data_IF_070174830452
#
_entry.id   IF_070174830452
#
_cell.length_a   1.000
_cell.length_b   1.000
_cell.length_c   1.000
_cell.angle_alpha   90.00
_cell.angle_beta   90.00
_cell.angle_gamma   90.00
#
_symmetry.space_group_name_H-M   'P 1'
#
loop_
_entity.id
_entity.type
_entity.pdbx_description
1 polymer ?
#
# COMPACT_ATOMS: atom_id res chain seq x y z
N UNK A 1 -30.92 1.04 24.45
CA UNK A 1 -30.49 -0.07 23.67
C UNK A 1 -29.32 -0.63 23.95
N UNK A 2 -29.41 -1.76 24.80
CA UNK A 2 -28.57 -2.44 25.42
C UNK A 2 -27.42 -3.03 24.60
N UNK A 3 -26.36 -3.42 24.40
CA UNK A 3 -25.34 -3.70 23.36
C UNK A 3 -26.07 -5.23 23.28
N UNK A 4 -27.02 -6.08 24.43
CA UNK A 4 -26.95 -7.29 24.18
C UNK A 4 -28.62 -7.52 23.19
N UNK A 5 -29.05 -6.36 23.30
CA UNK A 5 -29.87 -6.44 22.12
C UNK A 5 -29.48 -6.47 20.49
N UNK A 6 -28.21 -6.11 20.03
CA UNK A 6 -27.46 -6.01 18.96
C UNK A 6 -27.45 -7.84 19.27
N UNK A 7 -27.60 -7.89 17.18
CA UNK A 7 -27.63 -9.43 16.76
C UNK A 7 -25.68 -9.94 17.04
N UNK A 8 -25.30 -10.78 17.62
CA UNK A 8 -24.17 -11.06 17.63
C UNK A 8 -23.09 -10.55 16.58
N UNK A 9 -23.51 -11.08 15.44
CA UNK A 9 -22.60 -10.67 14.52
C UNK A 9 -22.31 -8.84 13.96
N UNK A 10 -23.02 -8.05 14.90
CA UNK A 10 -23.55 -6.76 14.51
C UNK A 10 -22.98 -6.36 15.50
N UNK A 11 -22.52 -6.89 16.82
CA UNK A 11 -21.63 -6.53 17.76
C UNK A 11 -20.34 -5.97 17.58
N UNK A 12 -19.61 -4.47 17.79
CA UNK A 12 -18.47 -4.30 17.58
C UNK A 12 -17.57 -5.40 18.92
N UNK A 13 -16.25 -6.38 18.33
CA UNK A 13 -15.49 -7.15 19.31
C UNK A 13 -15.27 -6.55 20.32
N UNK A 14 -14.79 -7.06 21.51
CA UNK A 14 -14.36 -6.00 22.41
C UNK A 14 -12.93 -5.76 22.61
N UNK A 15 -11.98 -6.80 21.75
CA UNK A 15 -10.79 -6.57 21.20
C UNK A 15 -10.61 -6.41 19.68
N UNK A 16 -10.08 -5.71 18.84
CA UNK A 16 -10.07 -5.87 17.78
C UNK A 16 -8.53 -6.87 17.25
N UNK A 17 -8.54 -7.78 16.54
CA UNK A 17 -7.23 -8.78 16.31
C UNK A 17 -6.05 -7.67 15.66
N UNK A 18 -5.05 -8.59 15.68
CA UNK A 18 -4.03 -7.46 15.15
C UNK A 18 -4.32 -7.44 13.63
N UNK A 19 -3.99 -6.32 13.18
CA UNK A 19 -3.98 -5.88 11.54
C UNK A 19 -2.97 -6.99 10.61
N UNK A 20 -3.93 -7.67 9.77
CA UNK A 20 -3.02 -8.58 9.07
C UNK A 20 -1.77 -8.52 8.42
N UNK A 21 -0.61 -9.41 8.24
CA UNK A 21 0.62 -9.30 7.56
C UNK A 21 0.53 -9.62 6.35
N UNK A 22 1.24 -9.13 5.07
CA UNK A 22 1.75 -9.74 3.93
C UNK A 22 1.90 -10.97 4.11
N UNK A 23 1.95 -11.87 3.35
CA UNK A 23 2.23 -13.32 3.46
C UNK A 23 2.52 -13.41 2.54
N UNK A 24 3.86 -13.58 2.02
CA UNK A 24 4.38 -13.33 0.80
C UNK A 24 4.89 -15.10 0.52
N UNK A 25 4.01 -15.40 -0.86
CA UNK A 25 4.04 -17.50 -0.86
C UNK A 25 5.26 -17.52 -1.80
N UNK A 26 5.89 -16.70 -2.58
CA UNK A 26 7.08 -16.80 -3.58
C UNK A 26 8.48 -16.06 -3.63
N UNK A 27 9.64 -15.95 -3.58
CA UNK A 27 10.78 -15.64 -3.14
C UNK A 27 10.64 -14.07 -3.70
N UNK A 28 10.49 -13.82 -5.19
CA UNK A 28 10.11 -13.22 -5.66
C UNK A 28 9.48 -11.61 -5.17
N UNK A 29 8.47 -12.27 -4.19
CA UNK A 29 7.41 -11.10 -3.53
C UNK A 29 8.15 -11.35 -2.13
N UNK A 30 8.84 -11.59 -1.27
CA UNK A 30 9.48 -12.12 -0.23
C UNK A 30 10.63 -10.98 -0.39
N UNK A 31 11.55 -10.63 -1.14
CA UNK A 31 12.47 -10.06 -1.75
C UNK A 31 12.09 -8.43 -1.67
N UNK A 32 10.31 -8.46 -2.58
CA UNK A 32 10.00 -6.58 -2.25
C UNK A 32 9.69 -6.42 -0.72
N UNK A 33 8.95 -7.39 -0.28
CA UNK A 33 8.82 -7.01 1.29
C UNK A 33 9.86 -6.62 2.18
N UNK A 34 11.11 -7.18 1.87
CA UNK A 34 12.56 -7.56 3.23
C UNK A 34 12.68 -6.08 2.45
N UNK A 35 12.77 -5.42 0.96
CA UNK A 35 13.15 -4.33 1.05
C UNK A 35 12.79 -3.18 1.47
N UNK A 36 11.07 -3.48 1.83
CA UNK A 36 10.24 -2.44 2.82
C UNK A 36 10.45 -2.58 4.20
N UNK A 37 10.62 -3.59 4.37
CA UNK A 37 11.19 -3.76 6.31
C UNK A 37 12.80 -2.97 6.48
N UNK A 38 13.15 -2.79 5.17
CA UNK A 38 14.72 -1.82 4.98
C UNK A 38 14.44 -0.55 5.04
N UNK A 39 12.84 -0.20 4.46
CA UNK A 39 12.18 1.45 4.84
C UNK A 39 12.98 1.89 3.66
N UNK A 40 12.97 1.11 2.32
CA UNK A 40 13.12 1.55 0.71
C UNK A 40 12.47 0.83 0.11
N UNK A 41 11.71 1.58 -0.85
CA UNK A 41 10.57 1.14 -2.20
C UNK A 41 11.30 0.58 -3.49
N UNK A 42 11.59 0.00 -3.39
CA UNK A 42 11.97 -0.75 -5.09
C UNK A 42 11.32 -1.41 -6.00
N UNK A 43 11.40 -1.09 -7.08
CA UNK A 43 11.05 -2.19 -7.91
C UNK A 43 11.74 -2.62 -9.30
N UNK A 44 11.24 -4.15 -9.36
CA UNK A 44 12.40 -4.58 -10.72
C UNK A 44 12.19 -3.61 -11.87
N UNK A 45 13.09 -3.25 -12.48
CA UNK A 45 13.31 -2.95 -13.70
C UNK A 45 14.03 -3.99 -15.12
N UNK A 46 13.53 -4.10 -15.90
CA UNK A 46 13.68 -5.27 -17.13
C UNK A 46 15.69 -4.40 -17.50
N UNK A 47 16.22 -5.96 -17.45
CA UNK A 47 17.43 -5.95 -17.79
C UNK A 47 17.63 -5.52 -19.54
N UNK A 48 16.69 -5.48 -20.48
CA UNK A 48 16.99 -5.28 -21.42
C UNK A 48 16.08 -4.45 -21.79
N UNK A 49 14.73 -3.93 -21.92
CA UNK A 49 14.16 -3.71 -22.09
C UNK A 49 13.92 -1.87 -21.51
N UNK A 50 14.51 -2.13 -20.01
CA UNK A 50 14.24 -0.93 -19.01
C UNK A 50 13.12 -0.81 -18.30
N UNK A 51 12.01 -1.61 -18.71
CA UNK A 51 10.46 -1.35 -18.28
C UNK A 51 10.72 -1.68 -16.60
N UNK A 52 9.84 -0.91 -16.13
CA UNK A 52 9.54 -0.66 -14.61
C UNK A 52 8.39 -1.67 -14.10
N UNK A 53 8.63 -2.30 -13.37
CA UNK A 53 7.30 -3.60 -12.97
C UNK A 53 6.99 -3.34 -11.76
N UNK A 54 5.75 -2.93 -11.67
CA UNK A 54 5.16 -3.62 -10.47
C UNK A 54 3.82 -4.37 -10.90
N UNK A 55 2.94 -5.94 -9.92
CA UNK A 55 3.62 -6.19 -9.21
C UNK A 55 5.20 -7.04 -9.34
N UNK A 56 5.97 -7.86 -8.44
CA UNK A 56 6.58 -8.66 -8.59
C UNK A 56 6.72 -9.36 -9.41
N UNK A 57 7.27 -9.84 -10.66
CA UNK A 57 7.41 -11.27 -11.65
C UNK A 57 8.88 -11.60 -12.31
N UNK A 58 8.43 -12.78 -12.29
CA UNK A 58 10.04 -13.52 -13.06
C UNK A 58 10.04 -13.26 -14.38
N UNK A 59 9.12 -12.43 -15.01
CA UNK A 59 9.28 -12.28 -16.68
C UNK A 59 8.61 -10.68 -16.92
N UNK A 60 9.65 -10.29 -18.36
CA UNK A 60 8.96 -8.83 -18.73
C UNK A 60 7.63 -9.05 -19.44
N UNK A 61 6.85 -8.19 -18.91
CA UNK A 61 5.22 -8.28 -20.09
C UNK A 61 5.62 -7.63 -20.91
N UNK A 62 6.23 -6.66 -21.20
CA UNK A 62 6.51 -6.04 -22.01
C UNK A 62 7.47 -6.54 -23.29
N UNK A 63 8.95 -7.88 -23.11
CA UNK A 63 9.81 -7.89 -24.13
C UNK A 63 10.06 -9.41 -23.40
N UNK A 64 8.91 -10.30 -22.72
CA UNK A 64 9.36 -11.97 -22.28
C UNK A 64 10.65 -12.19 -21.42
N UNK A 65 11.72 -10.82 -21.38
CA UNK A 65 13.03 -11.34 -20.89
C UNK A 65 12.97 -11.64 -19.33
N UNK A 66 13.63 -12.59 -18.97
CA UNK A 66 13.98 -12.87 -17.26
C UNK A 66 14.61 -12.19 -16.57
N UNK A 67 15.68 -11.23 -17.62
CA UNK A 67 16.47 -10.36 -16.68
C UNK A 67 15.77 -9.41 -15.87
N UNK A 68 15.98 -9.21 -14.59
CA UNK A 68 15.64 -8.09 -14.31
C UNK A 68 16.83 -7.51 -12.48
N UNK A 69 16.85 -6.41 -12.27
CA UNK A 69 17.61 -5.92 -11.46
C UNK A 69 16.64 -5.49 -10.57
N UNK A 70 16.38 -5.32 -9.29
CA UNK A 70 15.59 -4.27 -7.99
C UNK A 70 16.38 -2.91 -8.00
N UNK A 71 15.71 -1.82 -8.78
CA UNK A 71 16.30 -0.58 -8.60
C UNK A 71 15.07 0.40 -7.47
N UNK A 72 16.17 1.36 -6.84
CA UNK A 72 14.98 2.07 -5.82
C UNK A 72 14.80 2.86 -6.66
N UNK A 73 12.92 2.99 -5.83
CA UNK A 73 11.85 4.14 -6.25
C UNK A 73 12.39 5.62 -5.67
N UNK A 74 12.15 6.89 -6.18
CA UNK A 74 12.34 8.02 -5.67
C UNK A 74 10.94 7.99 -4.29
N UNK A 75 9.98 7.35 -4.45
CA UNK A 75 9.11 7.44 -3.53
C UNK A 75 7.99 8.38 -3.54
N UNK A 76 8.46 9.12 -5.20
CA UNK A 76 7.41 10.28 -5.29
C UNK A 76 6.39 9.39 -6.37
N UNK A 77 5.07 10.14 -5.94
CA UNK A 77 4.44 10.02 -6.97
C UNK A 77 2.79 11.05 -7.14
N UNK A 78 2.24 10.41 -7.97
CA UNK A 78 0.92 11.32 -7.68
C UNK A 78 -0.65 10.47 -7.53
N UNK A 79 -1.65 11.16 -6.92
CA UNK A 79 -3.00 10.18 -6.44
C UNK A 79 -3.79 9.84 -7.68
N UNK A 80 -3.54 9.00 -8.11
CA UNK A 80 -4.00 8.04 -9.54
C UNK A 80 -5.59 8.07 -9.43
N UNK A 81 -6.15 7.41 -8.11
CA UNK A 81 -7.59 6.91 -7.40
C UNK A 81 -7.69 7.01 -6.22
N UNK A 82 -8.57 6.82 -5.52
CA UNK A 82 -9.22 6.99 -4.25
C UNK A 82 -10.30 6.13 -3.95
N UNK A 83 -10.87 5.33 -2.83
CA UNK A 83 -11.81 5.19 -1.87
C UNK A 83 -11.53 5.63 -0.62
N UNK A 84 -12.78 6.11 -0.17
CA UNK A 84 -12.70 6.68 1.44
C UNK A 84 -13.95 5.09 2.27
N UNK A 85 -13.31 4.53 3.08
CA UNK A 85 -13.84 3.09 3.41
C UNK A 85 -14.11 3.86 4.84
N UNK A 86 -15.75 3.94 4.69
CA UNK A 86 -16.18 4.35 5.88
C UNK A 86 -16.58 2.71 6.86
N UNK A 87 -17.06 1.75 6.50
CA UNK A 87 -16.98 0.15 6.94
C UNK A 87 -15.71 -0.39 7.04
N UNK A 88 -15.45 -1.33 8.60
CA UNK A 88 -14.33 -2.26 8.39
C UNK A 88 -15.09 -3.20 8.00
N UNK A 89 -14.33 -3.92 7.06
CA UNK A 89 -14.80 -5.47 6.25
C UNK A 89 -13.87 -6.68 7.53
N UNK A 90 -12.78 -5.81 7.88
CA UNK A 90 -12.36 -6.96 8.65
C UNK A 90 -12.01 -6.21 10.11
N UNK A 91 -12.06 -6.54 11.36
CA UNK A 91 -12.51 -5.98 12.43
C UNK A 91 -11.34 -5.42 13.15
N UNK A 92 -9.67 -5.90 12.77
CA UNK A 92 -8.67 -4.90 12.89
C UNK A 92 -8.41 -3.62 12.31
N UNK A 93 -9.18 -3.27 11.51
CA UNK A 93 -9.62 -1.92 10.80
C UNK A 93 -10.59 -0.73 11.18
N UNK A 94 -11.20 -1.64 12.38
CA UNK A 94 -12.46 -1.05 12.74
C UNK A 94 -12.20 0.68 13.34
N UNK A 95 -11.20 0.45 14.33
CA UNK A 95 -10.38 1.97 14.41
C UNK A 95 -9.74 2.85 13.52
N UNK A 96 -9.58 1.97 12.21
CA UNK A 96 -9.00 3.23 11.24
C UNK A 96 -10.15 3.77 10.42
N UNK A 97 -11.32 3.13 10.72
CA UNK A 97 -12.27 4.17 9.80
C UNK A 97 -12.73 5.85 10.19
N UNK A 98 -13.10 6.59 9.22
CA UNK A 98 -12.77 6.40 7.56
C UNK A 98 -11.26 6.53 7.29
N UNK A 99 -10.59 5.48 6.72
CA UNK A 99 -9.65 5.79 5.90
C UNK A 99 -9.45 5.41 4.48
N UNK A 100 -8.39 5.95 3.79
CA UNK A 100 -8.32 6.12 2.07
C UNK A 100 -7.77 5.14 1.96
N UNK A 101 -7.75 4.41 0.60
CA UNK A 101 -7.21 3.15 0.54
C UNK A 101 -7.44 3.82 -0.97
N UNK A 102 -5.76 4.02 -1.38
CA UNK A 102 -5.32 4.70 -2.67
C UNK A 102 -4.99 3.94 -4.08
N UNK A 103 -5.25 3.98 -5.31
CA UNK A 103 -3.75 3.94 -5.74
C UNK A 103 -2.94 5.13 -6.31
N UNK A 104 -1.82 4.87 -6.15
CA UNK A 104 -0.49 5.80 -6.36
C UNK A 104 -0.02 5.74 -7.97
N UNK A 105 0.37 6.49 -8.71
CA UNK A 105 1.35 6.21 -9.85
C UNK A 105 2.22 6.87 -9.31
N UNK A 106 3.55 6.24 -9.59
CA UNK A 106 4.85 6.66 -9.03
C UNK A 106 5.75 7.25 -10.36
N UNK A 107 6.55 8.33 -9.94
CA UNK A 107 7.47 9.06 -11.30
C UNK A 107 7.96 7.86 -12.10
N UNK A 108 8.18 6.48 -12.22
CA UNK A 108 8.73 5.06 -12.48
C UNK A 108 7.64 4.39 -13.42
N UNK A 109 6.28 5.39 -13.38
CA UNK A 109 5.81 4.67 -14.18
C UNK A 109 4.53 3.46 -13.82
N UNK A 110 5.23 2.74 -12.96
CA UNK A 110 3.91 1.95 -12.09
C UNK A 110 3.07 2.43 -11.51
N UNK A 111 2.00 1.08 -10.94
CA UNK A 111 1.44 2.08 -10.00
C UNK A 111 0.76 1.18 -8.67
N UNK A 112 0.98 1.44 -7.57
CA UNK A 112 0.70 0.76 -6.78
C UNK A 112 -0.42 1.02 -5.55
N UNK A 113 -1.72 -0.02 -5.17
CA UNK A 113 -2.69 0.27 -4.28
C UNK A 113 -1.80 0.34 -2.35
N UNK A 114 -2.42 1.31 -1.81
CA UNK A 114 -1.99 1.65 -0.31
C UNK A 114 -2.99 2.17 -0.07
N UNK A 115 -2.57 2.93 1.16
CA UNK A 115 -2.84 3.48 1.87
C UNK A 115 -2.52 5.10 2.10
N UNK A 116 -3.63 5.63 1.46
CA UNK A 116 -2.99 7.56 2.20
C UNK A 116 -3.42 7.89 3.42
N UNK A 117 -2.90 8.32 3.95
CA UNK A 117 -2.86 8.75 5.42
C UNK A 117 -2.58 10.40 5.41
N UNK A 118 -2.38 11.10 6.72
CA UNK A 118 -2.30 12.25 7.13
C UNK A 118 -2.66 13.36 5.95
N UNK A 119 -3.90 12.82 5.09
CA UNK A 119 -5.15 13.69 4.25
C UNK A 119 -6.33 13.92 4.90
N UNK A 120 -6.74 14.78 5.04
CA UNK A 120 -8.34 14.70 4.53
C UNK A 120 -9.26 14.58 3.44
N UNK A 121 -9.68 13.38 3.63
CA UNK A 121 -10.61 12.81 2.49
C UNK A 121 -11.11 13.98 1.93
N UNK A 122 -11.75 15.04 2.23
CA UNK A 122 -12.27 16.62 1.65
C UNK A 122 -11.16 17.17 0.60
N UNK A 123 -9.97 17.09 0.83
CA UNK A 123 -9.00 18.12 0.08
C UNK A 123 -8.56 17.26 -1.11
N UNK A 124 -8.57 15.24 -1.26
CA UNK A 124 -8.15 14.64 -1.79
C UNK A 124 -8.73 15.40 -3.45
N UNK A 125 -7.20 15.34 -4.70
CA UNK A 125 -7.72 15.55 -5.63
C UNK A 125 -6.99 14.64 -6.52
N UNK A 126 -7.57 14.36 -7.58
CA UNK A 126 -6.85 13.46 -8.97
C UNK A 126 -5.27 14.18 -8.86
N UNK A 127 -4.20 13.33 -9.28
CA UNK A 127 -3.14 14.27 -9.71
C UNK A 127 -2.15 14.81 -8.29
N UNK A 128 -2.56 14.58 -7.46
CA UNK A 128 -2.01 15.48 -6.11
C UNK A 128 -0.64 14.63 -5.78
N UNK A 129 -0.01 15.42 -5.54
CA UNK A 129 1.71 15.01 -4.96
C UNK A 129 1.59 14.38 -3.67
N UNK A 130 2.30 13.21 -4.05
CA UNK A 130 1.97 12.19 -2.89
C UNK A 130 3.57 11.43 -2.57
N UNK A 131 3.89 11.15 -1.15
CA UNK A 131 5.52 10.87 -0.96
C UNK A 131 5.37 9.35 -0.34
N UNK A 132 6.30 8.78 -0.47
CA UNK A 132 6.40 7.32 0.09
C UNK A 132 6.59 7.69 1.69
N UNK A 133 5.89 7.02 2.65
CA UNK A 133 5.97 6.81 4.17
C UNK A 133 5.86 5.46 4.27
N UNK A 134 6.32 5.20 5.39
CA UNK A 134 6.21 3.46 6.12
C UNK A 134 5.26 3.73 7.57
N UNK A 135 4.15 2.71 7.54
CA UNK A 135 3.51 2.32 8.57
C UNK A 135 3.76 1.42 9.64
N UNK A 136 4.09 1.39 10.43
CA UNK A 136 4.58 0.34 11.80
C UNK A 136 3.37 -0.52 11.84
N UNK A 137 3.11 -1.76 11.38
CA UNK A 137 1.98 -2.47 11.62
C UNK A 137 2.59 -4.08 12.55
N UNK A 138 1.87 -4.67 13.45
CA UNK A 138 2.30 -5.86 14.29
C UNK A 138 3.41 -5.28 14.78
N UNK A 139 4.34 -6.63 14.94
CA UNK A 139 5.63 -6.51 15.38
C UNK A 139 6.80 -5.90 15.09
N UNK A 140 6.63 -4.43 14.35
CA UNK A 140 7.52 -3.90 13.91
C UNK A 140 7.53 -3.93 12.16
N UNK A 141 6.61 -4.40 11.01
CA UNK A 141 6.54 -4.62 10.07
C UNK A 141 6.13 -3.31 9.49
N UNK A 142 6.96 -3.02 8.21
CA UNK A 142 7.13 -2.03 7.75
C UNK A 142 5.98 -1.84 6.82
N UNK A 143 4.88 -1.20 6.50
CA UNK A 143 4.35 -1.00 5.44
C UNK A 143 4.05 0.05 4.89
N UNK A 144 4.67 0.04 3.34
CA UNK A 144 4.52 1.32 2.65
C UNK A 144 3.42 2.14 2.66
N UNK A 145 3.39 2.83 2.87
CA UNK A 145 2.24 4.29 2.92
C UNK A 145 2.39 5.42 2.10
N UNK A 146 1.52 6.14 1.88
CA UNK A 146 1.28 7.56 0.79
C UNK A 146 0.80 8.32 1.85
N UNK A 147 1.78 9.63 2.16
CA UNK A 147 0.95 11.22 2.22
C UNK A 147 1.10 12.20 1.20
N UNK A 148 0.16 12.93 1.40
CA UNK A 148 0.23 14.56 0.59
C UNK A 148 1.66 14.39 0.72
N UNK A 149 2.66 14.83 -0.11
CA UNK A 149 3.64 15.82 -0.42
C UNK A 149 3.39 17.34 0.04
N UNK A 150 4.37 17.76 1.01
CA UNK A 150 4.51 19.15 1.13
C UNK A 150 4.10 20.29 -0.03
N UNK A 151 3.44 21.23 -0.41
CA UNK A 151 3.54 21.73 -1.72
C UNK A 151 5.33 22.42 -2.20
N UNK A 152 5.28 21.79 -3.35
CA UNK A 152 6.59 22.33 -3.64
C UNK A 152 6.48 23.92 -3.91
#
# INVERSE_FOLDING_TARGET
MNDDDIAPKLRAPAVSPPKPLPHPQDPVEQEFWQRCQGGTLHFQRCGECRTWRHLPRYMCARCGSPSFAWEPSSGRGRLFSWTVTHQALHPAFAADVPYVAAVVELDEGVRMATRLTGADPATLALDMPVALAFETIGDGFRLPVFTPAAGA
#
